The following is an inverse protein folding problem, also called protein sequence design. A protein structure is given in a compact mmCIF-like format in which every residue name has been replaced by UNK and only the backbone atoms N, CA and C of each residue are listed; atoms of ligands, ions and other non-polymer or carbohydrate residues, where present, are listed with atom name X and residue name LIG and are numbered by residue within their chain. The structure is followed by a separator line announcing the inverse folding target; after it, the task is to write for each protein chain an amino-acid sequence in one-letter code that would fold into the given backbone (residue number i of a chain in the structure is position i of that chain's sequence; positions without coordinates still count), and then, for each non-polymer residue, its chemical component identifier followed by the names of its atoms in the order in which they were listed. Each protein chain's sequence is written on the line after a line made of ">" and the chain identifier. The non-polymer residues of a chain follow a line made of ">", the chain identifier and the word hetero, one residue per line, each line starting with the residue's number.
data_IF_816495569606
#
_entry.id   IF_816495569606
#
_cell.length_a   1.000
_cell.length_b   1.000
_cell.length_c   1.000
_cell.angle_alpha   90.00
_cell.angle_beta   90.00
_cell.angle_gamma   90.00
#
_symmetry.space_group_name_H-M   'P 1'
#
loop_
_entity.id
_entity.type
_entity.pdbx_description
1 polymer ?
#
# COMPACT_ATOMS: atom_id res chain seq x y z
N UNK A 1 -33.16 8.95 24.98
CA UNK A 1 -32.42 7.58 25.05
C UNK A 1 -31.17 8.46 24.65
N UNK A 2 -30.21 8.14 25.70
CA UNK A 2 -28.42 8.15 25.55
C UNK A 2 -28.44 7.55 24.56
N UNK A 3 -27.77 8.22 23.76
CA UNK A 3 -27.39 7.35 22.03
C UNK A 3 -25.46 6.60 22.94
N UNK A 4 -25.78 5.56 22.73
CA UNK A 4 -24.58 4.94 23.78
C UNK A 4 -23.91 4.69 22.33
N UNK A 5 -22.26 5.76 22.68
CA UNK A 5 -21.31 5.87 21.54
C UNK A 5 -20.69 4.55 22.11
N UNK A 6 -20.04 4.00 21.10
CA UNK A 6 -18.93 2.67 21.57
C UNK A 6 -18.07 3.34 21.05
N UNK A 7 -17.17 2.74 21.62
CA UNK A 7 -15.60 2.84 21.49
C UNK A 7 -14.71 1.91 20.58
N UNK A 8 -13.68 2.14 20.06
CA UNK A 8 -12.83 1.54 19.18
C UNK A 8 -13.13 0.22 19.49
N UNK A 9 -12.44 -0.19 21.25
CA UNK A 9 -12.53 -1.40 22.26
C UNK A 9 -13.77 -2.28 21.79
N UNK A 10 -14.81 -1.67 21.27
CA UNK A 10 -16.01 -2.34 21.79
C UNK A 10 -16.22 -3.25 20.10
N UNK A 11 -15.53 -2.99 19.41
CA UNK A 11 -15.46 -4.03 18.17
C UNK A 11 -14.60 -5.01 18.54
N UNK A 12 -14.10 -5.07 19.46
CA UNK A 12 -13.34 -6.45 19.71
C UNK A 12 -14.01 -7.21 21.07
N UNK A 13 -14.74 -8.44 20.32
CA UNK A 13 -15.22 -9.28 21.26
C UNK A 13 -15.13 -10.66 20.39
N UNK A 14 -15.01 -11.92 21.26
CA UNK A 14 -15.04 -12.86 20.53
C UNK A 14 -16.53 -13.84 20.01
N UNK A 15 -17.15 -13.23 20.62
CA UNK A 15 -18.28 -13.57 20.09
C UNK A 15 -19.42 -12.77 19.04
N UNK A 16 -19.51 -11.85 19.28
CA UNK A 16 -19.98 -10.42 18.42
C UNK A 16 -19.04 -9.30 18.10
N UNK A 17 -18.19 -9.23 17.72
CA UNK A 17 -16.80 -8.50 17.77
C UNK A 17 -16.84 -8.65 16.02
N UNK A 18 -16.23 -7.31 15.78
CA UNK A 18 -15.66 -7.54 13.72
C UNK A 18 -14.27 -8.18 14.04
N UNK A 19 -13.99 -8.38 15.44
CA UNK A 19 -12.81 -8.27 15.66
C UNK A 19 -12.51 -9.65 17.03
N UNK A 20 -12.34 -10.59 16.50
CA UNK A 20 -12.40 -11.84 17.72
C UNK A 20 -11.77 -11.61 18.38
N UNK A 21 -10.38 -11.75 18.17
CA UNK A 21 -9.41 -11.37 19.11
C UNK A 21 -8.40 -9.97 18.48
N UNK A 22 -7.19 -10.12 19.61
CA UNK A 22 -5.77 -9.37 19.16
C UNK A 22 -4.77 -10.64 19.92
N UNK A 23 -3.64 -10.93 18.79
CA UNK A 23 -3.13 -11.93 18.77
C UNK A 23 -1.31 -11.06 18.75
N UNK A 24 -0.52 -11.26 19.68
CA UNK A 24 0.80 -11.07 19.78
C UNK A 24 1.61 -11.45 18.86
N UNK A 25 2.31 -10.72 17.80
CA UNK A 25 3.13 -11.11 17.32
C UNK A 25 4.22 -12.04 17.96
N UNK A 26 4.40 -13.66 17.18
CA UNK A 26 5.23 -14.02 18.10
C UNK A 26 7.08 -13.58 17.75
N UNK A 27 7.43 -13.56 19.03
CA UNK A 27 9.05 -13.30 19.06
C UNK A 27 10.12 -13.74 18.47
N UNK A 28 10.57 -13.57 17.09
CA UNK A 28 11.16 -13.73 16.38
C UNK A 28 12.81 -13.61 16.81
N UNK A 29 13.94 -14.59 16.41
CA UNK A 29 15.49 -14.70 16.91
C UNK A 29 15.87 -12.99 16.01
N UNK A 30 16.69 -12.27 16.62
CA UNK A 30 17.34 -11.03 15.51
C UNK A 30 16.19 -9.93 15.63
N UNK A 31 15.22 -10.07 16.19
CA UNK A 31 14.21 -8.78 15.86
C UNK A 31 14.14 -7.81 16.95
N UNK A 32 14.38 -6.58 17.23
CA UNK A 32 14.53 -5.47 18.13
C UNK A 32 13.35 -5.47 18.75
N UNK A 33 13.80 -5.79 20.28
CA UNK A 33 13.02 -5.75 21.88
C UNK A 33 11.96 -4.98 21.62
N UNK A 34 12.04 -3.66 21.74
CA UNK A 34 10.81 -2.78 21.57
C UNK A 34 10.04 -3.10 20.37
N UNK A 35 10.43 -3.85 19.35
CA UNK A 35 9.10 -3.99 18.28
C UNK A 35 7.95 -4.82 19.24
N UNK A 36 6.88 -3.79 18.70
CA UNK A 36 5.42 -4.55 19.19
C UNK A 36 4.62 -5.04 17.49
N UNK A 37 3.99 -6.33 17.94
CA UNK A 37 2.95 -6.10 16.76
C UNK A 37 1.58 -6.96 17.13
N UNK A 38 0.50 -7.11 16.56
CA UNK A 38 -0.40 -7.49 17.04
C UNK A 38 -0.91 -7.67 15.97
N UNK A 39 -1.27 -9.11 16.08
CA UNK A 39 -2.53 -9.70 15.02
C UNK A 39 -3.82 -9.66 14.79
N UNK A 40 -4.82 -9.05 14.27
CA UNK A 40 -6.27 -8.68 14.34
C UNK A 40 -6.51 -10.21 13.75
N UNK A 41 -7.37 -10.72 14.61
CA UNK A 41 -8.40 -12.21 14.34
C UNK A 41 -9.60 -11.34 13.66
N UNK A 42 -10.14 -11.19 12.51
CA UNK A 42 -11.61 -10.39 11.84
C UNK A 42 -12.56 -11.97 12.13
N UNK A 43 -13.62 -11.01 12.23
CA UNK A 43 -15.18 -12.14 12.40
C UNK A 43 -14.76 -12.77 10.37
N UNK A 44 -15.25 -13.72 10.75
CA UNK A 44 -15.43 -14.63 8.91
C UNK A 44 -17.17 -13.84 8.68
N UNK A 45 -17.23 -12.93 7.87
CA UNK A 45 -18.76 -12.37 7.39
C UNK A 45 -18.97 -13.68 6.18
N UNK A 46 -18.13 -14.18 5.63
CA UNK A 46 -18.86 -15.20 4.69
C UNK A 46 -20.04 -16.01 5.74
N UNK A 47 -19.72 -16.49 6.83
CA UNK A 47 -20.09 -17.47 7.58
C UNK A 47 -21.69 -16.70 7.68
N UNK A 48 -22.15 -15.40 7.67
CA UNK A 48 -22.99 -14.94 7.78
C UNK A 48 -24.05 -14.42 6.50
N UNK A 49 -23.58 -15.30 5.34
CA UNK A 49 -24.06 -14.80 4.19
C UNK A 49 -23.74 -13.86 3.06
N UNK A 50 -22.93 -13.23 4.24
CA UNK A 50 -22.20 -11.58 3.54
C UNK A 50 -21.14 -11.34 2.99
N UNK A 51 -20.25 -10.28 2.55
CA UNK A 51 -18.79 -10.28 1.73
C UNK A 51 -17.58 -11.18 2.35
N UNK A 52 -16.70 -11.45 1.62
CA UNK A 52 -15.68 -11.50 2.17
C UNK A 52 -15.09 -10.63 2.67
N UNK A 53 -13.96 -10.74 3.43
CA UNK A 53 -13.25 -9.89 3.99
C UNK A 53 -11.82 -10.96 4.65
N UNK A 54 -10.94 -9.63 4.75
CA UNK A 54 -9.56 -10.28 5.20
C UNK A 54 -9.97 -10.68 6.26
N UNK A 55 -9.15 -12.28 6.88
CA UNK A 55 -9.22 -12.60 8.12
C UNK A 55 -8.37 -12.01 9.32
N UNK A 56 -6.94 -11.84 8.52
CA UNK A 56 -6.36 -11.05 9.43
C UNK A 56 -5.50 -9.81 9.01
N UNK A 57 -5.58 -9.02 9.93
CA UNK A 57 -5.13 -6.96 9.72
C UNK A 57 -3.63 -7.81 10.82
N UNK A 58 -2.61 -6.73 10.89
CA UNK A 58 -1.68 -6.20 12.06
C UNK A 58 -1.84 -5.03 11.86
N UNK A 59 -1.58 -4.41 13.90
CA UNK A 59 -1.08 -3.49 14.21
C UNK A 59 0.63 -2.89 14.80
N UNK A 60 1.42 -2.10 14.68
CA UNK A 60 2.70 -2.09 14.74
C UNK A 60 3.03 -0.93 15.23
N UNK A 61 3.78 -1.20 16.15
CA UNK A 61 4.52 0.36 16.53
C UNK A 61 6.54 -0.02 17.71
N UNK A 62 6.81 0.73 17.50
CA UNK A 62 7.87 0.68 19.06
C UNK A 62 7.13 0.86 20.47
N UNK A 63 7.52 -0.10 21.24
CA UNK A 63 7.25 0.05 22.84
C UNK A 63 6.03 0.84 23.33
N UNK A 64 4.80 0.42 22.53
CA UNK A 64 3.42 0.97 22.80
C UNK A 64 2.31 -0.09 22.22
N UNK A 65 2.77 -1.01 23.38
CA UNK A 65 1.39 -1.94 22.94
C UNK A 65 -0.07 -1.51 22.94
N UNK A 66 -0.19 -0.40 23.72
CA UNK A 66 -1.71 0.45 23.01
C UNK A 66 -1.34 0.92 21.84
N UNK A 67 -0.96 1.86 21.48
CA UNK A 67 -0.82 1.88 19.75
C UNK A 67 -0.98 1.12 18.88
N UNK A 68 -0.17 -0.21 19.13
CA UNK A 68 -0.03 -1.34 18.25
C UNK A 68 -1.86 -2.09 18.50
N UNK A 69 -2.25 -2.24 19.60
CA UNK A 69 -3.50 -2.54 19.87
C UNK A 69 -4.77 -1.63 19.29
N UNK A 70 -4.37 -0.27 19.20
CA UNK A 70 -5.47 0.85 17.79
C UNK A 70 -4.80 0.35 16.94
N UNK A 71 -3.53 0.14 16.16
CA UNK A 71 -3.13 0.36 14.72
C UNK A 71 -3.81 -1.14 14.67
N UNK A 72 -3.53 -1.88 15.35
CA UNK A 72 -4.65 -3.30 14.83
C UNK A 72 -6.11 -3.60 14.46
N UNK A 73 -6.74 -2.66 15.15
CA UNK A 73 -7.83 -2.49 15.14
C UNK A 73 -8.37 -1.45 13.57
N UNK A 74 -7.81 -0.39 13.68
CA UNK A 74 -7.69 0.35 13.00
C UNK A 74 -7.40 -0.03 11.56
N UNK A 75 -6.78 -1.27 11.10
CA UNK A 75 -6.35 -2.08 10.68
C UNK A 75 -7.49 -2.98 9.47
N UNK A 76 -7.76 -3.58 10.73
CA UNK A 76 -9.15 -4.37 11.24
C UNK A 76 -10.56 -4.05 10.04
N UNK A 77 -10.69 -2.70 10.90
CA UNK A 77 -11.78 -2.01 10.64
C UNK A 77 -11.50 -1.61 8.93
N UNK A 78 -10.49 -1.04 8.61
CA UNK A 78 -10.19 -0.36 7.43
C UNK A 78 -10.71 -1.65 6.20
N UNK A 79 -9.80 -2.98 6.30
CA UNK A 79 -10.43 -3.89 5.84
C UNK A 79 -11.60 -4.50 5.36
N UNK A 80 -12.57 -4.60 6.41
CA UNK A 80 -13.73 -4.79 6.69
C UNK A 80 -14.75 -3.94 6.12
N UNK A 81 -14.46 -2.80 6.29
CA UNK A 81 -15.43 -1.80 5.54
C UNK A 81 -14.85 -1.35 4.16
N UNK A 82 -13.28 -1.43 3.73
CA UNK A 82 -13.44 -1.80 2.10
C UNK A 82 -13.52 -2.88 1.62
N UNK A 83 -13.80 -3.81 2.23
CA UNK A 83 -14.48 -5.10 1.43
C UNK A 83 -15.99 -5.19 1.34
N UNK A 84 -16.64 -4.25 2.13
CA UNK A 84 -17.88 -4.12 2.00
C UNK A 84 -18.73 -3.49 1.08
N UNK A 85 -18.72 -3.69 -0.34
CA UNK A 85 -19.75 -3.65 -1.26
C UNK A 85 -20.90 -2.76 -1.51
N UNK A 86 -21.58 -2.06 -1.32
CA UNK A 86 -23.08 -1.85 -1.61
C UNK A 86 -23.88 -2.69 -2.64
N UNK A 87 -24.93 -3.40 -2.74
CA UNK A 87 -25.16 -3.91 -3.68
C UNK A 87 -26.51 -2.56 -5.23
N UNK A 88 -26.31 -2.02 -4.29
CA UNK A 88 -27.31 -0.77 -4.84
C UNK A 88 -26.40 0.83 -5.33
N UNK A 89 -25.45 -0.05 -5.90
CA UNK A 89 -24.52 0.86 -6.63
C UNK A 89 -24.72 1.58 -8.12
N UNK A 90 -24.87 2.47 -8.79
CA UNK A 90 -25.00 2.93 -9.77
C UNK A 90 -24.12 2.42 -11.07
N UNK A 91 -24.38 1.43 -12.04
CA UNK A 91 -24.02 1.19 -13.00
C UNK A 91 -24.11 1.79 -14.63
N UNK A 92 -23.24 2.56 -15.01
CA UNK A 92 -23.35 3.50 -16.39
C UNK A 92 -21.83 3.67 -17.17
N UNK A 93 -21.86 3.61 -18.06
CA UNK A 93 -20.98 4.10 -18.93
C UNK A 93 -19.95 5.45 -19.04
N UNK A 94 -18.90 5.74 -18.75
CA UNK A 94 -18.84 7.27 -19.10
C UNK A 94 -19.33 8.81 -19.81
N UNK A 95 -19.51 7.71 -21.04
CA UNK A 95 -20.30 8.69 -21.77
C UNK A 95 -22.01 8.92 -21.56
N UNK A 96 -22.73 7.84 -20.93
CA UNK A 96 -23.95 7.77 -19.95
C UNK A 96 -24.04 8.98 -19.39
N UNK A 97 -22.90 9.03 -18.16
CA UNK A 97 -22.70 9.74 -17.06
C UNK A 97 -22.48 11.50 -17.35
N UNK A 98 -21.79 11.60 -18.87
CA UNK A 98 -21.58 12.92 -19.36
C UNK A 98 -22.64 13.57 -19.63
N UNK A 99 -23.39 12.62 -20.61
CA UNK A 99 -24.53 13.40 -20.80
C UNK A 99 -25.79 13.54 -19.81
N UNK A 100 -25.72 13.07 -18.71
CA UNK A 100 -26.31 13.97 -17.72
C UNK A 100 -25.92 14.66 -16.87
N UNK A 101 -24.66 15.31 -16.63
CA UNK A 101 -23.96 15.96 -16.46
C UNK A 101 -23.00 15.68 -15.26
N UNK A 102 -23.45 14.42 -14.87
CA UNK A 102 -22.39 13.82 -13.12
C UNK A 102 -21.17 14.18 -13.54
N UNK A 103 -20.77 15.15 -12.51
CA UNK A 103 -19.27 14.81 -12.63
C UNK A 103 -18.66 13.31 -12.48
N UNK A 104 -17.77 13.30 -13.09
CA UNK A 104 -16.80 12.11 -12.93
C UNK A 104 -15.47 11.53 -13.65
N UNK A 105 -14.55 10.89 -12.89
CA UNK A 105 -13.20 10.70 -13.26
C UNK A 105 -13.42 9.40 -14.55
N UNK A 106 -12.95 10.33 -15.53
CA UNK A 106 -13.13 9.64 -16.83
C UNK A 106 -11.96 8.81 -17.27
N UNK A 107 -11.31 8.75 -18.62
CA UNK A 107 -10.63 7.94 -19.37
C UNK A 107 -9.28 8.38 -18.83
N UNK A 108 -8.53 9.77 -18.97
CA UNK A 108 -7.92 10.54 -18.70
C UNK A 108 -7.25 10.09 -17.11
N UNK A 109 -7.78 10.04 -16.16
CA UNK A 109 -7.67 9.62 -14.57
C UNK A 109 -7.47 8.14 -14.96
N UNK A 110 -7.79 7.18 -15.90
CA UNK A 110 -8.04 5.36 -15.53
C UNK A 110 -6.89 4.66 -16.59
N UNK A 111 -6.48 5.65 -17.14
CA UNK A 111 -5.08 5.52 -18.59
C UNK A 111 -3.97 4.70 -17.89
N UNK A 112 -4.13 3.75 -17.15
CA UNK A 112 -3.05 2.79 -16.25
C UNK A 112 -2.50 2.07 -16.83
N UNK A 113 -2.47 1.48 -17.66
CA UNK A 113 -0.98 0.57 -18.12
C UNK A 113 -0.91 0.90 -20.26
N UNK A 114 0.22 0.85 -20.14
CA UNK A 114 1.29 1.48 -21.21
C UNK A 114 0.78 0.21 -22.30
N UNK A 115 0.66 0.88 -23.97
CA UNK A 115 0.62 0.07 -24.50
C UNK A 115 1.45 -1.23 -24.79
N UNK A 116 2.65 -1.11 -24.28
CA UNK A 116 3.37 -2.49 -24.52
C UNK A 116 2.96 -3.60 -23.25
N UNK A 117 2.50 -3.00 -22.23
CA UNK A 117 1.68 -3.93 -21.20
C UNK A 117 0.47 -4.97 -22.14
N UNK A 118 -0.39 -3.66 -22.50
CA UNK A 118 -1.63 -4.04 -23.04
C UNK A 118 -1.67 -4.93 -24.30
N UNK A 119 -0.25 -5.08 -24.78
CA UNK A 119 0.09 -5.91 -26.18
C UNK A 119 0.61 -7.16 -25.39
N UNK A 120 0.77 -7.61 -24.28
CA UNK A 120 1.48 -8.71 -23.64
C UNK A 120 1.18 -9.71 -23.74
N UNK A 121 1.41 -10.60 -24.17
CA UNK A 121 0.61 -12.51 -24.19
C UNK A 121 -0.19 -12.65 -22.66
N UNK A 122 -1.02 -12.60 -22.27
CA UNK A 122 -2.02 -13.33 -20.62
C UNK A 122 -2.38 -12.04 -20.35
N UNK A 123 -1.69 -10.35 -20.73
CA UNK A 123 -1.81 -9.34 -19.77
C UNK A 123 -3.24 -9.20 -19.64
N UNK A 124 -3.81 -9.26 -17.78
CA UNK A 124 -5.16 -9.60 -17.53
C UNK A 124 -6.15 -8.51 -17.46
N UNK A 125 -5.22 -7.03 -17.97
CA UNK A 125 -6.14 -5.78 -17.60
C UNK A 125 -6.76 -5.10 -19.02
N UNK A 126 -7.67 -4.34 -19.41
CA UNK A 126 -8.23 -3.99 -20.38
C UNK A 126 -8.20 -2.18 -20.22
N UNK A 127 -8.41 -1.68 -21.32
CA UNK A 127 -8.38 -0.06 -21.21
C UNK A 127 -9.77 0.33 -20.96
N UNK A 128 -10.00 1.24 -19.79
CA UNK A 128 -10.98 2.18 -19.63
C UNK A 128 -11.61 3.11 -20.95
N UNK A 129 -12.65 2.71 -21.13
CA UNK A 129 -12.89 3.85 -22.61
C UNK A 129 -14.24 4.45 -21.83
N UNK A 130 -14.76 5.07 -22.88
CA UNK A 130 -16.25 6.14 -22.71
C UNK A 130 -17.44 4.81 -22.71
N UNK A 131 -17.20 3.60 -23.15
CA UNK A 131 -18.09 2.89 -22.98
C UNK A 131 -18.02 1.82 -22.03
N UNK A 132 -16.49 2.01 -21.61
CA UNK A 132 -16.93 1.03 -19.96
C UNK A 132 -18.02 0.76 -19.16
N UNK A 133 -18.95 -0.14 -18.92
CA UNK A 133 -19.49 0.21 -18.32
C UNK A 133 -19.51 -0.48 -16.83
N UNK A 134 -19.42 0.11 -16.24
CA UNK A 134 -19.02 -0.05 -14.31
C UNK A 134 -19.39 0.42 -13.48
N UNK A 135 -20.11 -0.09 -11.97
CA UNK A 135 -20.39 0.54 -11.12
C UNK A 135 -19.93 2.01 -10.47
N UNK A 136 -20.43 2.75 -9.90
CA UNK A 136 -19.79 4.29 -9.81
C UNK A 136 -20.03 4.31 -7.89
N UNK A 137 -19.40 5.13 -7.53
CA UNK A 137 -19.32 6.02 -6.01
C UNK A 137 -19.38 7.26 -5.93
N UNK A 138 -19.98 7.75 -4.98
CA UNK A 138 -20.09 9.09 -5.55
C UNK A 138 -18.84 9.73 -4.36
N UNK A 139 -17.89 10.17 -4.37
CA UNK A 139 -17.21 11.01 -3.55
C UNK A 139 -17.39 12.23 -3.06
N UNK A 140 -16.34 12.85 -2.53
CA UNK A 140 -16.45 14.58 -2.40
C UNK A 140 -15.08 15.07 -2.33
N UNK A 141 -15.44 15.95 -3.27
CA UNK A 141 -13.59 16.61 -3.95
C UNK A 141 -13.37 17.79 -2.76
N UNK A 142 -12.42 18.20 -2.73
CA UNK A 142 -11.71 19.31 -1.89
C UNK A 142 -12.54 20.40 -2.08
N UNK A 143 -13.30 20.64 -3.10
CA UNK A 143 -14.53 22.03 -3.67
C UNK A 143 -15.77 22.08 -3.05
N UNK A 144 -16.04 20.47 -2.32
CA UNK A 144 -17.23 19.80 -1.81
C UNK A 144 -17.91 19.53 -2.87
N UNK A 145 -18.06 19.86 -4.08
CA UNK A 145 -18.70 18.84 -5.52
C UNK A 145 -18.35 17.46 -5.04
N UNK A 146 -19.44 16.47 -5.49
CA UNK A 146 -19.70 15.36 -5.76
C UNK A 146 -19.22 14.62 -6.47
N UNK A 147 -18.12 13.89 -7.20
CA UNK A 147 -17.64 13.66 -8.03
C UNK A 147 -17.32 11.56 -8.08
N UNK A 148 -18.13 11.07 -9.38
CA UNK A 148 -18.18 9.67 -9.30
C UNK A 148 -17.14 9.21 -9.40
N UNK A 149 -16.66 8.09 -9.01
CA UNK A 149 -15.40 6.90 -8.88
C UNK A 149 -15.58 5.84 -9.36
N UNK A 150 -15.28 4.98 -10.22
CA UNK A 150 -15.26 3.62 -10.84
C UNK A 150 -15.20 2.67 -9.38
N UNK A 151 -16.21 1.91 -8.43
CA UNK A 151 -16.38 1.78 -7.66
C UNK A 151 -15.26 0.44 -7.29
N UNK A 152 -14.41 0.11 -8.56
CA UNK A 152 -13.60 -1.13 -8.48
C UNK A 152 -12.31 -1.03 -8.39
N UNK A 153 -12.30 1.29 -7.64
CA UNK A 153 -11.56 1.66 -7.78
C UNK A 153 -11.57 1.87 -6.22
N UNK A 154 -12.29 1.82 -5.74
CA UNK A 154 -12.95 2.47 -4.28
C UNK A 154 -12.65 1.30 -3.18
N UNK A 155 -13.26 0.04 -3.80
CA UNK A 155 -13.80 -0.75 -3.02
C UNK A 155 -12.20 -2.19 -3.21
N UNK A 156 -12.04 -2.77 -2.15
CA UNK A 156 -11.11 -3.79 -2.23
C UNK A 156 -11.27 -5.15 -2.97
N UNK A 157 -12.15 -6.03 -2.37
CA UNK A 157 -12.45 -7.40 -2.98
C UNK A 157 -13.47 -7.65 -4.32
N UNK A 158 -13.51 -6.06 -4.97
CA UNK A 158 -14.60 -6.15 -5.78
C UNK A 158 -14.81 -7.53 -6.77
N UNK A 159 -13.66 -8.28 -7.10
CA UNK A 159 -14.20 -9.50 -8.04
C UNK A 159 -14.88 -10.47 -7.10
N UNK A 160 -16.29 -10.46 -6.51
CA UNK A 160 -16.72 -11.72 -6.39
C UNK A 160 -18.67 -11.55 -7.22
N UNK A 161 -19.11 -12.84 -7.08
CA UNK A 161 -20.24 -12.78 -7.81
C UNK A 161 -20.88 -12.30 -9.08
N UNK A 162 -21.32 -11.63 -9.30
CA UNK A 162 -21.63 -11.01 -10.57
C UNK A 162 -20.36 -10.16 -11.22
N UNK A 163 -19.75 -9.47 -10.03
CA UNK A 163 -18.97 -8.50 -10.45
C UNK A 163 -17.82 -9.08 -11.16
N UNK A 164 -17.46 -10.69 -11.39
CA UNK A 164 -16.89 -10.94 -12.00
C UNK A 164 -16.56 -10.88 -13.60
N UNK A 165 -17.80 -10.80 -14.28
CA UNK A 165 -17.97 -10.09 -15.21
C UNK A 165 -17.71 -8.69 -15.29
N UNK A 166 -17.23 -7.35 -14.79
CA UNK A 166 -17.17 -6.32 -14.75
C UNK A 166 -15.54 -6.16 -15.14
N UNK A 167 -15.52 -4.91 -16.44
CA UNK A 167 -14.62 -4.51 -16.90
C UNK A 167 -13.05 -4.77 -15.81
N UNK A 168 -11.72 -5.25 -16.03
CA UNK A 168 -10.77 -5.52 -15.64
C UNK A 168 -9.84 -4.39 -16.13
N UNK A 169 -10.23 -3.08 -15.38
CA UNK A 169 -9.28 -1.59 -15.66
C UNK A 169 -7.86 -1.92 -14.96
N UNK A 170 -7.59 -2.27 -13.49
CA UNK A 170 -6.46 -2.17 -12.86
C UNK A 170 -7.09 -2.95 -11.89
N UNK A 171 -5.47 -3.67 -11.49
CA UNK A 171 -5.35 -4.02 -10.41
C UNK A 171 -6.00 -3.92 -8.81
N UNK A 172 -6.03 -4.77 -7.90
CA UNK A 172 -6.54 -4.11 -6.47
C UNK A 172 -5.58 -3.13 -5.99
N UNK A 173 -6.03 -2.12 -5.50
CA UNK A 173 -5.80 -1.06 -5.25
C UNK A 173 -5.70 -0.97 -3.69
N UNK A 174 -4.52 -1.07 -2.81
CA UNK A 174 -4.93 -0.83 -1.23
C UNK A 174 -4.24 0.23 -0.75
N UNK A 175 -3.59 1.29 -1.57
CA UNK A 175 -3.32 2.38 -1.32
C UNK A 175 -4.21 3.61 -1.42
N UNK A 176 -4.59 4.34 0.01
CA UNK A 176 -5.61 5.55 0.13
C UNK A 176 -6.95 5.21 0.40
N UNK A 177 -7.46 3.87 1.32
CA UNK A 177 -7.78 3.43 2.10
C UNK A 177 -7.50 3.88 3.13
N UNK A 178 -8.04 4.48 4.26
CA UNK A 178 -7.54 4.39 5.92
C UNK A 178 -8.85 4.87 6.90
N UNK A 179 -8.34 3.97 8.34
CA UNK A 179 -8.95 4.39 9.15
C UNK A 179 -8.81 5.18 10.32
N UNK A 180 -9.67 6.74 10.34
CA UNK A 180 -9.14 7.52 11.75
C UNK A 180 -10.24 7.97 12.56
N UNK A 181 -9.89 8.61 13.32
CA UNK A 181 -10.95 9.16 14.57
C UNK A 181 -11.43 10.80 13.55
N UNK A 182 -12.64 10.09 12.79
CA UNK A 182 -13.13 10.83 11.84
C UNK A 182 -12.85 10.65 10.38
N UNK A 183 -13.88 11.49 9.68
CA UNK A 183 -12.97 11.33 8.18
C UNK A 183 -12.26 12.11 8.17
N UNK A 184 -11.97 13.08 8.43
CA UNK A 184 -10.75 14.15 7.86
C UNK A 184 -9.28 13.35 8.42
N UNK A 185 -9.24 12.92 9.09
CA UNK A 185 -8.48 12.20 9.77
C UNK A 185 -7.66 10.75 9.19
N UNK A 186 -8.94 10.14 8.67
CA UNK A 186 -8.83 9.01 7.85
C UNK A 186 -8.56 9.52 6.26
N UNK A 187 -9.11 10.77 5.78
CA UNK A 187 -8.54 11.22 4.51
C UNK A 187 -7.05 12.29 4.55
N UNK A 188 -6.82 12.48 5.27
CA UNK A 188 -4.97 12.86 6.05
C UNK A 188 -4.61 11.54 5.62
N UNK A 189 -4.94 10.76 6.61
CA UNK A 189 -3.74 9.05 6.30
C UNK A 189 -4.03 8.67 4.95
N UNK A 190 -4.86 8.51 4.75
CA UNK A 190 -5.22 8.03 2.84
C UNK A 190 -3.96 8.87 1.90
N UNK A 191 -4.53 10.05 2.24
CA UNK A 191 -3.69 11.02 0.91
C UNK A 191 -1.57 10.95 1.57
N UNK A 192 -1.61 10.80 2.64
CA UNK A 192 -0.57 10.64 2.79
C UNK A 192 0.57 9.61 2.50
N UNK A 193 -0.24 8.37 2.47
CA UNK A 193 -0.24 7.12 1.70
C UNK A 193 0.16 7.14 0.12
N UNK A 194 -1.13 7.60 -0.08
CA UNK A 194 -0.62 7.84 -1.71
C UNK A 194 0.75 8.50 -2.73
N UNK A 195 0.78 9.73 -1.60
CA UNK A 195 1.92 10.47 -1.31
C UNK A 195 3.18 9.88 -1.41
N UNK A 196 3.31 8.23 -0.60
CA UNK A 196 4.36 7.72 -0.33
C UNK A 196 4.60 6.69 -1.46
N UNK A 197 3.26 5.91 -1.77
CA UNK A 197 3.35 4.98 -2.83
C UNK A 197 3.73 5.51 -4.34
N UNK A 198 3.39 7.01 -4.35
CA UNK A 198 3.64 7.78 -5.91
C UNK A 198 5.40 8.17 -5.69
N UNK A 199 5.88 8.37 -5.03
CA UNK A 199 7.29 8.84 -4.96
C UNK A 199 8.18 7.59 -4.35
N UNK A 200 7.27 6.18 -3.87
CA UNK A 200 8.35 5.02 -3.85
C UNK A 200 8.17 4.32 -5.34
N UNK A 201 7.13 4.55 -5.96
CA UNK A 201 7.15 4.29 -7.76
C UNK A 201 7.87 4.87 -8.32
N UNK A 202 8.18 6.07 -8.48
CA UNK A 202 8.58 6.97 -9.55
C UNK A 202 10.20 6.69 -9.08
N UNK A 203 10.68 7.06 -8.12
CA UNK A 203 12.12 6.58 -7.35
C UNK A 203 12.71 5.12 -7.58
N UNK A 204 11.93 4.02 -7.46
CA UNK A 204 12.36 3.02 -8.02
C UNK A 204 12.37 2.49 -9.47
N UNK A 205 11.27 2.93 -10.39
CA UNK A 205 11.04 2.32 -11.82
C UNK A 205 11.71 3.66 -12.93
N UNK A 206 11.80 4.60 -12.54
CA UNK A 206 12.38 5.62 -12.89
C UNK A 206 14.60 5.63 -12.43
N UNK A 207 14.44 4.66 -11.68
CA UNK A 207 16.18 4.78 -11.29
C UNK A 207 16.70 5.93 -10.86
N UNK A 208 15.68 6.50 -9.76
CA UNK A 208 16.11 8.05 -9.67
C UNK A 208 17.17 7.76 -8.42
N UNK A 209 18.00 8.52 -8.23
CA UNK A 209 18.90 9.00 -6.85
C UNK A 209 18.23 9.29 -5.58
N UNK A 210 18.59 9.14 -4.64
CA UNK A 210 18.12 9.52 -3.05
C UNK A 210 19.19 9.65 -2.44
N UNK A 211 18.60 10.54 -1.53
CA UNK A 211 20.16 10.50 -0.09
C UNK A 211 19.86 9.95 0.93
N UNK A 212 20.79 9.07 1.46
CA UNK A 212 20.82 8.81 2.71
C UNK A 212 20.29 8.91 4.11
N UNK A 213 19.82 8.90 4.51
CA UNK A 213 19.40 9.28 5.62
C UNK A 213 20.67 8.74 7.01
N UNK A 214 21.16 9.37 8.01
CA UNK A 214 22.19 9.35 8.80
C UNK A 214 21.13 8.71 9.97
N UNK A 215 20.80 7.22 10.45
CA UNK A 215 20.04 6.65 11.39
C UNK A 215 20.51 7.35 12.26
N UNK A 216 21.53 7.76 13.21
CA UNK A 216 22.20 8.45 14.39
C UNK A 216 21.22 9.55 14.70
N UNK A 217 20.70 10.34 13.28
CA UNK A 217 20.42 11.20 13.64
C UNK A 217 18.74 11.69 13.72
N UNK A 218 18.03 10.23 13.73
CA UNK A 218 16.74 9.76 13.84
C UNK A 218 16.77 9.96 15.51
N UNK A 219 15.85 10.58 16.20
CA UNK A 219 15.98 10.85 17.95
C UNK A 219 14.82 9.51 17.82
N UNK A 220 15.53 8.83 18.92
CA UNK A 220 14.54 7.59 19.41
C UNK A 220 15.02 6.15 18.37
N UNK A 221 15.16 5.84 17.34
CA UNK A 221 15.61 4.98 16.51
C UNK A 221 16.39 3.75 17.16
N UNK A 222 17.53 4.77 17.33
CA UNK A 222 18.96 3.35 17.56
C UNK A 222 18.03 3.16 18.91
N UNK A 223 17.38 3.22 20.17
CA UNK A 223 16.79 2.66 20.96
C UNK A 223 15.57 1.40 20.83
N UNK A 224 14.74 1.80 19.86
CA UNK A 224 13.99 1.05 18.77
C UNK A 224 14.92 -0.09 18.23
N UNK A 225 15.99 -0.06 18.10
CA UNK A 225 16.74 -0.97 17.50
C UNK A 225 17.39 -1.74 18.25
N UNK A 226 18.06 -1.24 18.93
CA UNK A 226 17.97 -1.57 20.23
C UNK A 226 19.52 -2.81 20.35
N UNK A 227 20.05 -4.05 20.27
CA UNK A 227 21.09 -4.60 20.30
C UNK A 227 20.21 -5.65 19.04
N UNK A 228 19.26 -5.26 18.03
CA UNK A 228 19.38 -5.95 16.96
C UNK A 228 20.17 -6.58 15.98
N UNK A 229 20.10 -7.57 15.28
CA UNK A 229 21.36 -7.85 14.19
C UNK A 229 20.60 -7.05 13.06
N UNK A 230 19.46 -6.65 12.65
CA UNK A 230 19.18 -5.94 11.27
C UNK A 230 19.66 -4.88 11.14
N UNK A 231 20.93 -4.97 10.36
CA UNK A 231 21.64 -3.55 9.89
C UNK A 231 20.32 -2.58 9.14
N UNK A 232 20.17 -1.13 9.16
CA UNK A 232 19.41 -0.59 9.23
C UNK A 232 19.57 0.27 8.04
N UNK A 233 19.16 0.79 6.94
CA UNK A 233 19.39 1.76 5.96
C UNK A 233 18.30 2.59 5.66
N UNK A 234 18.36 3.97 5.67
CA UNK A 234 17.49 4.82 5.41
C UNK A 234 17.68 5.74 4.05
N UNK A 235 16.93 6.83 3.17
CA UNK A 235 16.71 6.94 1.97
C UNK A 235 15.67 8.30 2.38
N UNK A 236 15.91 9.42 2.16
CA UNK A 236 15.08 10.21 1.39
C UNK A 236 14.43 10.10 0.18
N UNK A 237 13.51 9.80 -0.16
CA UNK A 237 12.49 9.55 -0.98
C UNK A 237 11.90 11.02 -1.78
N UNK A 238 12.16 11.59 -3.13
CA UNK A 238 11.82 12.63 -3.48
C UNK A 238 10.22 13.22 -2.80
N UNK A 239 10.63 14.26 -2.27
CA UNK A 239 9.17 14.55 -1.08
C UNK A 239 8.39 16.07 -2.61
N UNK A 240 7.36 15.56 -3.70
CA UNK A 240 6.90 16.01 -4.40
C UNK A 240 5.89 17.36 -3.83
N UNK A 241 5.34 16.80 -3.24
CA UNK A 241 4.10 17.71 -1.83
C UNK A 241 4.15 17.84 -0.78
N UNK A 242 5.56 18.30 -0.56
CA UNK A 242 6.29 19.22 0.76
C UNK A 242 5.65 18.44 2.19
N UNK A 243 6.04 16.94 2.26
CA UNK A 243 6.21 16.34 3.15
C UNK A 243 7.04 15.24 3.00
N UNK A 244 7.81 14.13 4.23
CA UNK A 244 8.83 13.93 4.22
C UNK A 244 8.51 12.16 3.66
N UNK A 245 8.96 11.72 3.10
CA UNK A 245 8.80 10.54 2.33
C UNK A 245 10.53 9.73 2.44
N UNK A 246 10.26 8.46 3.67
CA UNK A 246 11.14 7.85 3.36
C UNK A 246 11.30 6.45 3.35
N UNK A 247 12.29 6.30 2.67
CA UNK A 247 12.50 4.22 2.47
C UNK A 247 13.96 4.20 3.36
N UNK A 248 13.23 2.84 4.05
CA UNK A 248 14.28 1.87 4.86
C UNK A 248 14.24 0.84 4.25
N UNK A 249 15.70 -0.07 4.88
CA UNK A 249 15.73 -1.14 4.43
C UNK A 249 16.53 -1.80 5.78
N UNK A 250 15.91 -3.61 6.18
CA UNK A 250 17.09 -3.82 7.03
C UNK A 250 16.92 -5.24 6.67
N UNK A 251 18.59 -5.12 7.14
CA UNK A 251 19.30 -6.14 6.22
C UNK A 251 19.99 -7.31 7.36
N UNK A 252 19.56 -8.45 7.28
CA UNK A 252 19.79 -9.61 8.07
C UNK A 252 20.71 -10.58 7.05
N UNK A 253 21.96 -10.04 7.61
CA UNK A 253 23.60 -10.85 6.81
C UNK A 253 23.12 -12.47 7.28
N UNK A 254 22.71 -12.80 8.49
CA UNK A 254 22.49 -14.35 8.94
C UNK A 254 21.45 -15.50 8.26
N UNK A 255 20.18 -14.65 8.11
CA UNK A 255 19.10 -15.58 7.14
C UNK A 255 19.45 -15.26 5.99
N UNK A 256 20.56 -13.70 5.11
CA UNK A 256 19.91 -13.19 4.28
C UNK A 256 18.94 -12.66 3.81
N UNK A 257 18.16 -12.16 3.71
CA UNK A 257 16.99 -11.39 4.31
C UNK A 257 16.82 -9.79 4.19
N UNK A 258 16.81 -9.50 3.27
CA UNK A 258 16.59 -8.05 2.91
C UNK A 258 14.85 -7.70 3.10
N UNK A 259 14.43 -6.59 3.47
CA UNK A 259 13.39 -6.35 3.86
C UNK A 259 12.85 -4.60 3.80
N UNK A 260 12.08 -4.31 3.11
CA UNK A 260 12.11 -2.92 2.77
C UNK A 260 10.71 -2.40 3.35
N UNK A 261 10.99 -1.58 3.84
CA UNK A 261 9.45 -0.59 4.63
C UNK A 261 9.39 1.21 4.03
N UNK A 262 7.86 1.79 3.91
CA UNK A 262 8.43 2.83 3.52
C UNK A 262 7.34 3.66 4.01
N UNK A 263 7.40 5.43 4.42
CA UNK A 263 6.31 6.02 5.05
C UNK A 263 6.20 7.31 4.63
N UNK A 264 5.21 8.03 4.57
CA UNK A 264 5.23 9.89 4.44
C UNK A 264 4.08 9.81 5.82
N UNK A 265 4.71 10.78 6.35
CA UNK A 265 4.02 11.60 7.17
C UNK A 265 4.46 13.21 7.41
N UNK A 266 3.98 13.61 8.45
CA UNK A 266 3.95 15.02 8.54
C UNK A 266 5.43 15.66 9.00
N UNK A 267 5.94 14.64 9.81
CA UNK A 267 6.61 14.45 10.91
C UNK A 267 7.77 13.43 10.49
N UNK A 268 9.11 14.42 10.15
CA UNK A 268 10.21 13.71 9.86
C UNK A 268 10.89 12.50 10.42
N UNK A 269 10.82 12.47 11.51
CA UNK A 269 11.59 12.03 12.60
C UNK A 269 10.14 10.63 12.82
N UNK A 270 9.33 10.74 12.49
CA UNK A 270 7.90 9.91 12.69
C UNK A 270 7.94 8.59 11.72
N UNK A 271 8.32 9.60 10.25
CA UNK A 271 8.09 9.04 8.70
C UNK A 271 9.30 8.07 9.01
N UNK A 272 10.49 8.52 8.93
CA UNK A 272 11.73 7.58 9.18
C UNK A 272 11.54 6.38 10.22
N UNK A 273 10.75 6.32 11.58
CA UNK A 273 10.63 5.46 12.30
C UNK A 273 9.50 4.78 11.87
N UNK A 274 8.50 4.95 11.19
CA UNK A 274 7.48 3.97 10.80
C UNK A 274 8.62 3.54 9.20
N UNK A 275 8.50 4.28 8.60
CA UNK A 275 9.69 2.92 7.73
C UNK A 275 10.65 2.37 8.28
N UNK A 276 11.07 2.10 9.13
CA UNK A 276 12.04 0.93 9.66
C UNK A 276 10.86 0.48 10.31
N UNK A 277 9.66 0.53 10.91
CA UNK A 277 8.86 -0.55 11.64
C UNK A 277 8.33 -1.17 11.07
N UNK A 278 7.77 -0.47 9.18
CA UNK A 278 7.43 -1.23 7.76
C UNK A 278 8.37 -2.40 7.72
N UNK A 279 9.39 -1.78 7.87
CA UNK A 279 10.44 -2.79 7.41
C UNK A 279 11.06 -3.96 7.94
N UNK A 280 10.78 -3.82 8.95
CA UNK A 280 10.98 -5.17 9.89
C UNK A 280 9.79 -5.40 9.96
N UNK A 281 8.47 -5.25 9.88
CA UNK A 281 7.31 -6.41 9.66
C UNK A 281 7.31 -6.46 7.92
N UNK A 282 8.20 -6.11 7.38
CA UNK A 282 8.51 -6.67 6.26
C UNK A 282 9.30 -8.14 5.97
N UNK A 283 10.39 -8.05 7.12
CA UNK A 283 11.14 -9.01 7.68
C UNK A 283 10.58 -10.25 8.75
N UNK A 284 9.71 -10.08 9.11
CA UNK A 284 8.79 -10.50 10.04
C UNK A 284 7.91 -11.95 8.75
N UNK A 285 7.04 -11.06 7.92
CA UNK A 285 6.34 -12.07 6.85
C UNK A 285 7.82 -12.49 5.94
N UNK A 286 8.40 -11.88 5.71
CA UNK A 286 9.56 -12.84 5.06
C UNK A 286 9.90 -14.01 5.32
N UNK A 287 10.43 -14.15 7.23
CA UNK A 287 10.93 -15.10 7.97
C UNK A 287 9.76 -16.40 7.46
N UNK A 288 8.23 -15.83 7.33
CA UNK A 288 7.59 -17.20 6.73
C UNK A 288 8.20 -17.53 5.60
N UNK A 289 8.81 -17.22 4.62
CA UNK A 289 8.95 -17.13 3.22
C UNK A 289 10.24 -18.50 3.11
N UNK A 290 11.12 -18.41 4.21
CA UNK A 290 12.78 -18.77 4.01
C UNK A 290 12.28 -20.48 3.44
N UNK A 291 11.10 -21.15 4.21
CA UNK A 291 11.40 -22.58 4.60
C UNK A 291 10.09 -23.11 3.83
N UNK A 292 10.43 -24.04 3.31
CA UNK A 292 8.64 -24.86 3.00
C UNK A 292 7.97 -25.07 3.75
N UNK A 293 7.82 -25.42 4.80
CA UNK A 293 6.97 -25.52 6.09
C UNK A 293 6.82 -24.41 6.88
N UNK A 294 7.46 -22.86 6.60
CA UNK A 294 6.96 -21.63 6.87
C UNK A 294 5.66 -21.21 6.89
N UNK A 295 5.69 -20.37 8.06
CA UNK A 295 3.77 -20.09 8.47
C UNK A 295 3.06 -19.21 7.12
N UNK A 296 3.99 -18.74 6.11
CA UNK A 296 3.71 -18.23 4.80
C UNK A 296 2.54 -19.15 3.33
N UNK A 297 3.76 -20.29 3.82
CA UNK A 297 3.08 -21.26 2.95
C UNK A 297 1.64 -22.68 4.17
N UNK A 298 2.23 -22.40 4.92
CA UNK A 298 1.55 -22.80 6.31
C UNK A 298 0.08 -22.26 5.80
N UNK A 299 -0.09 -20.96 6.01
CA UNK A 299 -1.22 -20.19 5.66
C UNK A 299 -1.62 -20.13 4.45
N UNK A 300 -1.17 -20.61 3.51
CA UNK A 300 -1.49 -21.14 1.92
C UNK A 300 -2.28 -22.59 1.98
N UNK A 301 -1.58 -23.49 2.94
CA UNK A 301 -2.24 -24.88 3.11
C UNK A 301 -3.40 -24.71 3.62
N UNK A 302 -3.72 -23.89 4.44
CA UNK A 302 -4.84 -23.64 5.05
C UNK A 302 -5.87 -22.60 4.43
N UNK A 303 -5.57 -22.49 3.25
CA UNK A 303 -6.91 -21.66 2.51
C UNK A 303 -7.07 -20.18 2.76
N UNK A 304 -6.27 -19.57 3.88
CA UNK A 304 -5.98 -18.10 4.26
C UNK A 304 -5.41 -17.49 3.64
N UNK A 305 -4.24 -17.91 2.64
CA UNK A 305 -3.54 -16.95 1.56
C UNK A 305 -4.00 -17.74 0.20
N UNK A 306 -4.27 -16.80 -0.91
CA UNK A 306 -4.19 -17.55 -2.14
C UNK A 306 -2.61 -18.47 -2.80
N UNK A 307 -2.71 -19.38 -3.06
CA UNK A 307 -1.06 -20.73 -3.41
C UNK A 307 -0.78 -19.74 -4.69
N UNK A 308 -1.82 -19.38 -5.64
CA UNK A 308 -1.54 -18.68 -7.04
C UNK A 308 -1.17 -17.43 -6.91
N UNK A 309 -0.66 -16.44 -5.68
CA UNK A 309 -0.29 -15.22 -6.21
C UNK A 309 1.36 -15.06 -5.32
N UNK A 310 1.91 -16.38 -4.88
CA UNK A 310 2.99 -16.46 -4.42
C UNK A 310 3.59 -17.39 -5.62
N UNK A 311 4.81 -17.29 -5.68
CA UNK A 311 5.93 -18.22 -6.32
C UNK A 311 6.04 -19.79 -5.53
N UNK A 312 6.14 -21.24 -6.35
CA UNK A 312 6.76 -22.28 -5.39
C UNK A 312 8.12 -21.64 -4.82
N UNK A 313 7.58 -22.74 -3.42
CA UNK A 313 8.89 -22.39 -2.82
C UNK A 313 10.49 -22.98 -3.43
N UNK A 314 11.58 -22.38 -3.14
CA UNK A 314 12.67 -22.43 -3.80
C UNK A 314 13.95 -22.55 -2.90
N UNK A 315 14.33 -23.68 -2.10
CA UNK A 315 15.54 -24.26 -1.40
C UNK A 315 16.79 -23.26 -1.44
N UNK A 316 17.51 -23.26 -3.11
CA UNK A 316 18.08 -22.35 -3.43
C UNK A 316 18.41 -20.87 -3.30
N UNK A 317 16.70 -20.34 -3.02
CA UNK A 317 16.46 -18.81 -3.54
C UNK A 317 16.67 -18.40 -4.82
N UNK A 318 16.44 -19.07 -5.75
CA UNK A 318 16.53 -18.96 -7.06
C UNK A 318 15.25 -17.87 -7.80
N UNK A 319 14.49 -17.48 -7.21
CA UNK A 319 13.54 -16.66 -7.76
C UNK A 319 13.34 -15.53 -8.50
N UNK A 320 14.76 -15.00 -8.50
CA UNK A 320 14.72 -13.80 -10.13
C UNK A 320 14.40 -14.87 -11.08
N UNK A 321 14.55 -16.07 -11.38
CA UNK A 321 14.63 -17.32 -12.55
C UNK A 321 12.94 -17.29 -12.49
N UNK A 322 12.45 -16.73 -11.64
CA UNK A 322 11.21 -17.43 -11.43
C UNK A 322 9.52 -16.50 -11.87
N UNK A 323 10.45 -15.41 -11.55
CA UNK A 323 9.76 -13.58 -11.41
C UNK A 323 9.31 -13.98 -12.82
N UNK A 324 10.27 -14.10 -13.65
CA UNK A 324 10.07 -13.71 -15.13
C UNK A 324 10.73 -12.48 -15.74
N UNK A 325 10.97 -12.81 -17.30
CA UNK A 325 12.06 -11.96 -17.29
C UNK A 325 12.17 -10.63 -16.98
N UNK A 326 10.56 -10.01 -16.85
CA UNK A 326 10.41 -8.57 -16.44
C UNK A 326 9.33 -8.50 -15.33
N UNK A 327 9.50 -9.70 -14.23
CA UNK A 327 8.50 -9.93 -13.06
C UNK A 327 7.45 -9.98 -13.33
N UNK A 328 6.85 -10.39 -14.62
CA UNK A 328 5.57 -10.87 -14.97
C UNK A 328 4.59 -11.79 -14.23
N UNK A 329 5.16 -12.17 -13.71
CA UNK A 329 4.85 -13.65 -12.45
C UNK A 329 4.66 -13.13 -10.83
N UNK A 330 5.42 -11.91 -11.24
CA UNK A 330 4.63 -11.36 -9.30
C UNK A 330 3.85 -10.63 -9.53
N UNK A 331 2.56 -11.35 -9.01
CA UNK A 331 1.54 -10.78 -8.91
C UNK A 331 0.45 -10.51 -7.55
N UNK A 332 1.39 -10.40 -6.68
CA UNK A 332 0.95 -10.02 -5.44
C UNK A 332 2.42 -9.04 -4.89
N UNK A 333 1.77 -8.88 -3.90
CA UNK A 333 3.14 -7.61 -3.14
C UNK A 333 4.39 -8.50 -2.05
N UNK A 334 3.00 -9.42 -1.21
CA UNK A 334 3.94 -10.46 -1.18
C UNK A 334 4.60 -11.67 -1.49
N UNK A 335 4.82 -11.79 -2.92
CA UNK A 335 5.21 -12.13 -3.46
C UNK A 335 7.14 -11.79 -4.27
N UNK A 336 6.94 -10.18 -4.08
CA UNK A 336 7.96 -9.18 -4.07
C UNK A 336 9.12 -9.65 -2.79
N UNK A 337 8.92 -9.92 -2.06
CA UNK A 337 9.29 -10.77 -0.65
C UNK A 337 10.58 -12.00 -1.28
N UNK A 338 10.13 -12.82 -1.68
CA UNK A 338 10.24 -14.10 -2.75
C UNK A 338 11.42 -13.59 -3.46
N UNK A 339 11.18 -12.76 -4.42
CA UNK A 339 12.34 -12.25 -5.02
C UNK A 339 13.80 -11.57 -4.93
N UNK A 340 13.81 -10.80 -3.40
CA UNK A 340 14.51 -10.05 -2.19
C UNK A 340 15.23 -11.01 -1.57
N UNK A 341 14.71 -12.66 -1.95
CA UNK A 341 15.77 -13.51 -1.30
C UNK A 341 16.90 -14.61 -2.01
N UNK A 342 16.92 -13.57 -3.29
CA UNK A 342 17.17 -13.96 -4.32
C UNK A 342 18.96 -13.28 -4.05
N UNK A 343 20.04 -13.89 -4.07
CA UNK A 343 21.19 -13.22 -3.55
C UNK A 343 21.73 -12.69 -4.82
N UNK A 344 20.92 -12.26 -6.36
CA UNK A 344 21.27 -11.32 -7.45
C UNK A 344 20.42 -10.33 -7.46
N UNK A 345 19.45 -10.94 -6.97
CA UNK A 345 18.45 -9.50 -6.48
C UNK A 345 19.19 -8.69 -5.92
N UNK A 346 19.60 -8.93 -4.31
CA UNK A 346 20.21 -8.46 -3.79
C UNK A 346 21.22 -7.44 -4.32
N UNK A 347 22.45 -8.28 -4.68
CA UNK A 347 23.80 -7.55 -5.37
C UNK A 347 23.50 -6.97 -6.45
N UNK A 348 22.37 -6.54 -6.99
CA UNK A 348 22.20 -5.83 -8.01
C UNK A 348 21.26 -4.39 -7.26
N UNK A 349 20.62 -4.65 -6.21
CA UNK A 349 19.79 -3.62 -5.72
C UNK A 349 20.31 -3.04 -4.38
N UNK A 350 20.57 -3.27 -3.75
CA UNK A 350 20.88 -3.13 -2.47
C UNK A 350 21.59 -1.70 -2.23
N UNK A 351 22.62 -1.98 -3.07
CA UNK A 351 23.62 -0.94 -2.96
C UNK A 351 22.99 0.74 -2.93
N UNK A 352 21.95 0.36 -3.62
CA UNK A 352 20.65 1.49 -3.72
C UNK A 352 20.57 2.50 -2.28
N UNK A 353 20.33 1.62 -1.28
CA UNK A 353 20.25 1.99 -0.18
C UNK A 353 21.71 2.19 0.75
N UNK A 354 22.05 1.05 0.49
CA UNK A 354 23.04 1.18 1.62
C UNK A 354 24.54 2.13 1.03
N UNK A 355 24.81 2.70 0.03
CA UNK A 355 26.12 3.25 -0.99
C UNK A 355 25.01 4.75 -1.52
N UNK A 356 24.53 5.02 -1.00
CA UNK A 356 23.89 6.51 -1.41
C UNK A 356 25.24 7.68 -1.87
N UNK A 357 24.63 8.37 -2.66
CA UNK A 357 25.90 9.62 -3.14
C UNK A 357 26.00 10.20 -1.99
N UNK A 358 25.13 10.80 -1.11
CA UNK A 358 24.97 12.08 -0.18
C UNK A 358 24.70 10.79 1.05
N UNK A 359 25.14 11.54 2.45
CA UNK A 359 23.97 11.14 3.65
C UNK A 359 23.75 12.60 4.23
N UNK A 360 22.82 12.63 4.67
CA UNK A 360 21.67 14.02 5.11
C UNK A 360 21.75 13.96 6.73
N UNK A 361 21.30 14.91 7.42
CA UNK A 361 20.47 14.70 8.61
C UNK A 361 19.14 14.73 8.74
N UNK A 362 18.29 13.79 9.39
CA UNK A 362 16.76 13.32 9.46
C UNK A 362 16.39 15.37 9.57
N UNK A 363 17.16 16.41 9.85
CA UNK A 363 16.41 17.58 10.22
C UNK A 363 16.75 18.30 9.19
N UNK A 364 17.27 17.97 7.50
CA UNK A 364 17.45 18.55 6.46
C UNK A 364 15.53 18.13 5.87
N UNK A 365 14.81 17.09 6.10
CA UNK A 365 13.50 16.77 5.01
C UNK A 365 12.57 17.69 5.98
N UNK A 366 11.86 18.02 5.14
CA UNK A 366 11.08 18.96 5.31
C UNK A 366 9.81 18.58 7.00
N UNK A 367 9.65 19.46 7.46
CA UNK A 367 7.98 19.49 8.10
C UNK A 367 6.68 19.94 7.37
N UNK A 368 5.66 18.92 7.34
CA UNK A 368 4.75 18.62 5.92
C UNK A 368 3.51 19.41 7.08
N UNK A 369 2.60 19.92 6.91
CA UNK A 369 1.30 20.43 6.87
C UNK A 369 0.21 19.89 6.12
N UNK A 370 -0.78 19.26 6.60
CA UNK A 370 -2.09 18.78 5.84
C UNK A 370 -2.42 19.60 4.58
N UNK A 371 -2.83 21.13 4.93
CA UNK A 371 -3.52 22.18 4.44
C UNK A 371 -2.22 22.67 3.03
N UNK A 372 -1.02 22.39 3.51
CA UNK A 372 0.51 22.44 2.28
C UNK A 372 0.38 21.28 1.45
N UNK A 373 0.30 20.05 2.03
CA UNK A 373 -0.14 18.71 1.16
C UNK A 373 -1.15 19.11 -0.16
N UNK A 374 -2.14 18.82 0.52
CA UNK A 374 -3.43 19.09 -0.07
C UNK A 374 -3.34 20.58 -1.25
N UNK A 375 -2.43 21.91 -0.68
CA UNK A 375 -2.40 22.86 -1.46
C UNK A 375 -1.65 21.96 -2.91
N UNK A 376 -0.38 21.97 -2.01
CA UNK A 376 0.76 21.69 -3.23
C UNK A 376 0.05 20.57 -4.17
N UNK A 377 -0.68 19.30 -4.01
CA UNK A 377 -1.18 18.58 -4.73
C UNK A 377 -2.44 19.55 -5.91
N UNK A 378 -2.93 19.77 -5.15
CA UNK A 378 -3.67 20.62 -5.65
C UNK A 378 -3.29 21.70 -7.18
N UNK A 379 -2.01 23.00 -6.89
CA UNK A 379 -1.22 23.32 -7.81
C UNK A 379 -0.90 22.46 -8.89
N UNK A 380 -0.36 20.97 -7.97
CA UNK A 380 0.37 20.34 -9.58
C UNK A 380 -0.87 19.59 -9.95
N UNK A 381 -1.92 20.09 -9.95
CA UNK A 381 -3.74 19.74 -10.54
C UNK A 381 -3.62 18.05 -10.62
N UNK A 382 -3.40 17.90 -9.33
CA UNK A 382 -4.29 16.83 -8.90
C UNK A 382 -5.38 16.47 -7.98
N UNK A 383 -6.56 16.06 -8.51
CA UNK A 383 -7.93 16.16 -7.80
C UNK A 383 -8.08 15.28 -7.21
N UNK A 384 -7.99 15.65 -5.56
CA UNK A 384 -8.32 14.86 -4.09
C UNK A 384 -9.68 14.47 -4.06
N UNK A 385 -10.37 13.40 -4.03
CA UNK A 385 -12.12 13.09 -3.77
C UNK A 385 -11.56 11.69 -2.83
N UNK A 386 -12.54 12.60 -1.50
CA UNK A 386 -12.61 11.16 -0.58
C UNK A 386 -14.16 10.81 -0.45
N UNK A 387 -14.48 9.08 -0.82
CA UNK A 387 -15.40 8.55 -0.48
C UNK A 387 -15.56 7.71 0.78
N UNK A 388 -16.19 8.34 1.47
CA UNK A 388 -16.63 7.67 2.77
C UNK A 388 -17.50 6.41 2.37
N UNK A 389 -16.46 5.14 3.18
CA UNK A 389 -16.91 3.98 2.99
C UNK A 389 -17.25 2.83 4.31
N UNK A 390 -17.57 3.90 5.37
CA UNK A 390 -17.79 3.41 6.63
C UNK A 390 -18.80 2.74 6.71
N UNK A 391 -19.09 1.91 7.57
CA UNK A 391 -20.42 0.71 7.22
C UNK A 391 -21.27 1.33 8.99
N UNK A 392 -22.78 0.70 8.60
CA UNK A 392 -23.10 1.41 9.93
C UNK A 392 -22.57 1.15 10.51
N UNK A 393 -22.38 -0.24 11.29
CA UNK A 393 -21.82 -0.29 12.78
C UNK A 393 -20.79 -0.16 13.13
N UNK A 394 -19.76 0.59 12.33
CA UNK A 394 -18.32 0.75 12.44
C UNK A 394 -18.58 2.66 12.63
N UNK A 395 -19.94 3.06 12.35
CA UNK A 395 -20.27 4.46 12.25
C UNK A 395 -20.61 4.82 13.66
N UNK A 396 -21.06 3.74 14.16
CA UNK A 396 -21.61 3.32 16.03
C UNK A 396 -20.56 3.85 16.88
N UNK A 397 -19.41 3.81 16.27
CA UNK A 397 -18.19 4.24 16.95
C UNK A 397 -17.35 5.93 16.61
N UNK A 398 -16.82 6.51 17.15
CA UNK A 398 -15.40 7.23 16.33
C UNK A 398 -15.05 7.66 14.97
N UNK A 399 -14.78 6.18 14.64
CA UNK A 399 -13.86 5.55 13.89
C UNK A 399 -14.75 5.68 12.60
N UNK A 400 -14.08 6.49 11.34
CA UNK A 400 -14.60 6.86 9.98
C UNK A 400 -13.49 6.00 8.91
N UNK A 401 -13.71 5.09 7.93
CA UNK A 401 -12.98 4.50 6.93
C UNK A 401 -13.24 5.48 6.10
N UNK A 402 -12.15 5.72 5.49
CA UNK A 402 -12.02 6.75 3.87
C UNK A 402 -11.55 5.59 2.76
N UNK A 403 -12.00 5.87 1.79
CA UNK A 403 -10.77 5.39 0.69
C UNK A 403 -10.77 7.36 -0.34
N UNK A 404 -9.49 7.29 0.03
CA UNK A 404 -9.17 8.70 -1.18
C UNK A 404 -8.47 8.08 -2.34
N UNK A 405 -8.99 9.00 -3.14
CA UNK A 405 -8.47 8.66 -4.36
C UNK A 405 -7.52 10.31 -5.12
N UNK A 406 -6.27 10.19 -5.69
CA UNK A 406 -6.23 10.84 -6.03
C UNK A 406 -5.76 11.53 -7.53
N UNK A 407 -6.03 11.89 -8.67
CA UNK A 407 -6.05 11.76 -9.96
C UNK A 407 -5.05 11.82 -10.32
N UNK A 408 -3.47 10.87 -11.30
CA UNK A 408 -2.90 10.86 -11.86
C UNK A 408 -1.51 10.78 -11.35
N UNK A 409 -1.61 10.59 -9.54
CA UNK A 409 -0.81 9.72 -8.36
C UNK A 409 -0.85 8.47 -8.92
N UNK A 410 0.67 7.86 -9.05
CA UNK A 410 0.71 6.31 -8.78
C UNK A 410 0.51 5.80 -8.01
N UNK A 411 -0.26 4.55 -8.00
CA UNK A 411 -0.71 3.75 -6.74
C UNK A 411 0.81 2.84 -6.95
N UNK A 412 1.14 1.86 -6.21
CA UNK A 412 1.74 0.73 -5.94
C UNK A 412 1.18 -0.51 -6.25
N UNK A 413 1.42 -1.23 -7.21
CA UNK A 413 1.31 -2.58 -7.53
C UNK A 413 2.08 -3.66 -7.81
N UNK A 414 1.75 -4.56 -7.58
CA UNK A 414 3.01 -5.60 -8.18
C UNK A 414 3.37 -6.00 -9.21
N UNK A 415 5.00 -6.18 -9.06
CA UNK A 415 6.27 -5.82 -10.51
C UNK A 415 5.56 -6.22 -11.91
N UNK A 416 4.57 -7.29 -11.84
CA UNK A 416 3.52 -8.01 -13.13
C UNK A 416 3.05 -6.73 -13.66
N UNK A 417 1.87 -6.17 -12.92
CA UNK A 417 1.11 -4.31 -13.34
C UNK A 417 1.48 -3.31 -12.54
N UNK A 418 2.80 -2.49 -12.95
CA UNK A 418 3.00 -1.24 -12.96
C UNK A 418 1.87 -0.20 -13.77
N UNK A 419 1.56 0.50 -13.31
CA UNK A 419 0.75 1.66 -13.74
C UNK A 419 1.31 2.50 -14.73
N UNK A 420 1.90 1.99 -15.62
CA UNK A 420 2.92 2.73 -16.91
C UNK A 420 2.35 3.39 -17.91
N UNK A 421 0.78 3.62 -18.15
CA UNK A 421 0.26 4.04 -19.01
C UNK A 421 -0.26 5.60 -17.96
N UNK A 422 0.29 6.11 -16.70
CA UNK A 422 0.08 7.34 -16.28
C UNK A 422 0.97 8.62 -16.77
N UNK A 423 0.19 9.22 -17.12
CA UNK A 423 1.36 10.63 -17.91
C UNK A 423 2.59 11.05 -16.73
N UNK A 424 1.79 11.08 -15.05
CA UNK A 424 3.07 11.48 -14.07
C UNK A 424 4.06 11.02 -13.97
N UNK A 425 4.47 8.90 -14.82
CA UNK A 425 5.81 8.94 -15.37
C UNK A 425 6.41 9.86 -16.11
N UNK A 426 6.12 10.13 -16.96
CA UNK A 426 6.41 10.63 -18.61
C UNK A 426 6.98 12.50 -17.79
N UNK A 427 6.36 12.79 -16.95
CA UNK A 427 5.99 14.31 -16.76
C UNK A 427 7.34 14.19 -15.40
N UNK A 428 8.19 13.42 -14.75
CA UNK A 428 8.53 13.32 -14.03
C UNK A 428 9.97 12.70 -14.52
N UNK A 429 9.71 11.96 -15.55
CA UNK A 429 10.95 10.99 -16.33
C UNK A 429 11.90 12.56 -17.26
N UNK A 430 10.55 12.81 -17.64
CA UNK A 430 11.59 14.25 -18.55
C UNK A 430 12.17 15.34 -18.08
N UNK A 431 11.84 15.08 -16.63
CA UNK A 431 12.58 16.55 -15.89
C UNK A 431 14.18 15.85 -14.93
N UNK A 432 13.85 14.23 -14.41
CA UNK A 432 14.79 13.61 -13.36
C UNK A 432 15.76 12.57 -13.82
N UNK A 433 14.61 12.15 -15.14
CA UNK A 433 15.44 10.67 -15.42
C UNK A 433 14.85 10.87 -17.03
N UNK A 434 15.83 11.65 -18.24
CA UNK A 434 15.69 11.97 -19.32
C UNK A 434 15.97 10.69 -20.14
N UNK A 435 16.41 9.93 -19.72
CA UNK A 435 17.11 8.56 -20.67
C UNK A 435 15.93 7.64 -20.03
N UNK A 436 14.90 7.60 -19.31
CA UNK A 436 13.92 6.97 -19.00
C UNK A 436 12.53 7.13 -19.70
N UNK A 437 12.57 5.78 -20.22
CA UNK A 437 11.00 6.65 -21.00
C UNK A 437 10.13 5.52 -20.80
N UNK A 438 9.21 5.49 -20.25
CA UNK A 438 7.93 4.86 -19.42
C UNK A 438 7.08 3.86 -20.52
N UNK A 439 7.17 4.24 -22.09
CA UNK A 439 6.58 3.44 -23.27
C UNK A 439 7.39 2.59 -23.67
N UNK A 440 8.70 2.37 -23.14
CA UNK A 440 9.67 1.61 -23.55
C UNK A 440 10.30 0.73 -22.18
N UNK A 441 9.59 -0.56 -22.24
CA UNK A 441 9.81 -1.55 -20.66
C UNK A 441 11.09 -1.37 -20.80
N UNK A 442 12.42 -1.77 -21.37
CA UNK A 442 13.67 -1.37 -21.31
C UNK A 442 14.85 -0.66 -20.70
N UNK A 443 13.87 0.69 -20.79
CA UNK A 443 14.93 2.33 -19.91
C UNK A 443 14.00 1.73 -18.32
N UNK A 444 13.20 1.34 -18.02
CA UNK A 444 12.71 1.13 -16.50
C UNK A 444 13.51 -0.37 -15.58
N UNK A 445 13.19 0.11 -14.32
CA UNK A 445 14.16 -0.98 -13.19
C UNK A 445 12.30 -1.46 -13.22
N UNK A 446 12.57 -2.62 -13.79
CA UNK A 446 11.07 -3.73 -13.43
C UNK A 446 11.23 -4.31 -12.15
N UNK A 447 12.27 -5.25 -11.86
CA UNK A 447 12.57 -5.77 -10.59
C UNK A 447 11.40 -4.75 -9.45
N UNK A 448 10.92 -5.83 -8.63
CA UNK A 448 10.02 -4.83 -7.50
C UNK A 448 11.13 -4.01 -6.57
N UNK A 449 10.50 -3.02 -5.60
CA UNK A 449 11.11 -2.35 -4.54
C UNK A 449 11.13 -4.11 -3.36
N UNK A 450 12.02 -3.17 -2.70
CA UNK A 450 11.78 -4.39 -1.18
C UNK A 450 10.80 -4.05 -0.62
N UNK A 451 9.26 -3.73 -1.08
CA UNK A 451 8.01 -3.55 -0.27
C UNK A 451 7.35 -4.85 -0.18
N UNK A 452 6.26 -4.89 0.93
CA UNK A 452 5.26 -5.98 0.62
C UNK A 452 3.82 -5.10 0.62
#
# INVERSE_FOLDING_TARGET
>A
MSEVSFSADDLVDPFTGLIRALHPVERLDGMPERYVGLTAEIADTRALGQWPCDLVSLGTTFADPAGARIAAIGEAVERYCGNYVPNTLRYATPAELRAEGVRHWGKQTFEFFAPWQLNSEGFPFERFTENSRVAWVDGVSDDGALVAIPASYVYLNWRGGSRRKDPRIHHLNYAGIATGQGLDDAATRGLLELVERDSLSLWWHLNLPARGIDPASVPGLAADLGDSRLRCHLLELPSYFGVPVVAAVVHDLELGIVAGGFSAKLDPVDTARKAVLEAIHSWVFTRGLVEADGWVFGSMRAGVLSPGLYLDHRADRSYLDAAGARSEHIRDLGAQAQVWLDPRTQAAYLPRFTNPAETISIDELPHGAADGMRSALAVAGHEVVVCDITTSDVASTPLRVARVCASGLIPNAPAAFPYFGLPRWRDIARQHAPDCDPTDPNTLLLAPPPSL
#
